data_IF_740639706358
#
_entry.id   IF_740639706358
#
_cell.length_a   1.000
_cell.length_b   1.000
_cell.length_c   1.000
_cell.angle_alpha   90.00
_cell.angle_beta   90.00
_cell.angle_gamma   90.00
#
_symmetry.space_group_name_H-M   'P 1'
#
loop_
_entity.id
_entity.type
_entity.pdbx_description
1 polymer ?
#
# COMPACT_ATOMS: atom_id res chain seq x y z
N UNK A 1 -1.48 18.14 -7.08
CA UNK A 1 -1.74 18.16 -5.49
C UNK A 1 -3.51 17.94 -5.47
N UNK A 2 -4.25 18.81 -6.12
CA UNK A 2 -5.55 18.87 -6.08
C UNK A 2 -6.17 17.35 -6.84
N UNK A 3 -5.77 16.29 -7.21
CA UNK A 3 -6.36 15.26 -7.52
C UNK A 3 -6.41 13.91 -6.62
N UNK A 4 -5.81 14.05 -5.78
CA UNK A 4 -5.41 12.72 -4.86
C UNK A 4 -6.38 13.51 -3.43
N UNK A 5 -6.62 14.19 -3.27
CA UNK A 5 -7.43 14.63 -1.93
C UNK A 5 -8.61 14.52 -2.08
N UNK A 6 -8.92 14.44 -3.19
CA UNK A 6 -11.06 14.27 -3.20
C UNK A 6 -11.06 12.50 -3.43
N UNK A 7 -10.16 12.26 -3.47
CA UNK A 7 -10.42 10.70 -3.47
C UNK A 7 -10.97 10.26 -1.63
N UNK A 8 -10.68 11.01 -0.80
CA UNK A 8 -10.70 10.74 0.79
C UNK A 8 -12.53 10.91 1.25
N UNK A 9 -12.96 11.47 0.21
CA UNK A 9 -14.21 11.97 0.32
C UNK A 9 -15.66 11.53 -0.10
N UNK A 10 -15.56 9.88 -1.04
CA UNK A 10 -16.54 9.10 -1.02
C UNK A 10 -17.40 8.16 -0.60
N UNK A 11 -16.00 7.84 0.80
CA UNK A 11 -16.63 6.47 0.99
C UNK A 11 -16.62 6.60 2.25
N UNK A 12 -17.49 7.10 2.65
CA UNK A 12 -18.36 6.80 4.19
C UNK A 12 -19.39 6.88 4.32
N UNK A 13 -19.91 5.72 5.37
CA UNK A 13 -21.66 5.69 5.89
C UNK A 13 -21.89 4.18 4.18
N UNK A 14 -21.78 2.58 4.68
CA UNK A 14 -22.59 2.21 5.00
C UNK A 14 -24.13 1.95 4.55
N UNK A 15 -24.22 2.66 3.00
CA UNK A 15 -25.50 2.65 2.02
C UNK A 15 -25.40 1.06 2.51
N UNK A 16 -26.86 0.19 2.41
CA UNK A 16 -27.27 -0.41 1.85
C UNK A 16 -26.93 -0.74 0.79
N UNK A 17 -26.42 -2.09 0.03
CA UNK A 17 -26.02 -2.52 -1.11
C UNK A 17 -27.37 -2.21 -2.01
N UNK A 18 -27.82 -1.62 -2.75
CA UNK A 18 -29.12 -1.42 -3.24
C UNK A 18 -29.50 -2.64 -4.11
N UNK A 19 -31.13 -3.10 -4.23
CA UNK A 19 -31.30 -4.42 -4.60
C UNK A 19 -30.50 -4.51 -5.95
N UNK A 20 -30.23 -3.63 -6.69
CA UNK A 20 -29.28 -4.29 -8.08
C UNK A 20 -27.97 -4.82 -8.06
N UNK A 21 -27.43 -3.67 -7.10
CA UNK A 21 -25.48 -3.90 -6.56
C UNK A 21 -25.99 -5.70 -6.27
N UNK A 22 -26.62 -6.66 -5.17
CA UNK A 22 -26.68 -7.62 -5.01
C UNK A 22 -26.97 -8.66 -6.21
N UNK A 23 -28.06 -8.19 -6.88
CA UNK A 23 -27.94 -9.21 -8.00
C UNK A 23 -27.21 -8.68 -9.07
N UNK A 24 -26.26 -8.04 -9.44
CA UNK A 24 -24.84 -8.21 -10.27
C UNK A 24 -23.67 -8.55 -9.69
N UNK A 25 -23.75 -8.63 -7.89
CA UNK A 25 -23.03 -9.30 -7.60
C UNK A 25 -23.14 -10.62 -7.43
N UNK A 26 -24.54 -11.42 -7.36
CA UNK A 26 -24.64 -12.85 -7.45
C UNK A 26 -24.67 -13.02 -8.96
N UNK A 27 -24.93 -12.46 -10.06
CA UNK A 27 -24.48 -12.56 -10.95
C UNK A 27 -23.05 -12.59 -11.62
N UNK A 28 -22.07 -12.04 -11.23
CA UNK A 28 -20.79 -11.79 -11.00
C UNK A 28 -20.38 -13.02 -10.55
N UNK A 29 -20.14 -13.29 -9.14
CA UNK A 29 -20.21 -14.45 -8.87
C UNK A 29 -20.35 -15.88 -9.64
N UNK A 30 -21.82 -16.17 -10.11
CA UNK A 30 -22.21 -17.25 -10.99
C UNK A 30 -21.18 -17.30 -12.10
N UNK A 31 -20.46 -16.51 -12.73
CA UNK A 31 -20.09 -16.14 -13.75
C UNK A 31 -18.94 -16.51 -13.18
N UNK A 32 -17.97 -16.18 -12.45
CA UNK A 32 -16.83 -17.00 -11.64
C UNK A 32 -17.19 -18.17 -11.40
N UNK A 33 -18.12 -18.72 -10.75
CA UNK A 33 -18.03 -20.48 -10.56
C UNK A 33 -17.68 -20.95 -12.04
N UNK A 34 -18.78 -20.40 -12.86
CA UNK A 34 -18.35 -21.05 -14.56
C UNK A 34 -17.36 -21.18 -15.04
N UNK A 35 -16.39 -19.82 -14.98
CA UNK A 35 -15.55 -19.92 -14.95
C UNK A 35 -13.98 -20.21 -14.79
N UNK A 36 -14.05 -20.66 -13.23
CA UNK A 36 -13.53 -21.21 -12.32
C UNK A 36 -13.57 -22.90 -12.64
N UNK A 37 -14.35 -23.44 -12.87
CA UNK A 37 -15.04 -24.50 -13.49
C UNK A 37 -14.52 -25.05 -15.02
N UNK A 38 -14.92 -24.13 -16.12
CA UNK A 38 -13.93 -23.96 -16.89
C UNK A 38 -12.71 -24.55 -17.13
N UNK A 39 -12.13 -23.85 -16.19
CA UNK A 39 -10.39 -23.35 -16.68
C UNK A 39 -10.34 -25.48 -15.48
N UNK A 40 -10.88 -25.92 -14.42
CA UNK A 40 -10.45 -26.81 -13.69
C UNK A 40 -10.91 -28.07 -14.42
N UNK A 41 -12.17 -28.12 -15.73
CA UNK A 41 -12.73 -28.80 -16.08
C UNK A 41 -11.75 -30.06 -16.56
N UNK A 42 -10.33 -29.79 -17.56
CA UNK A 42 -9.62 -30.44 -18.33
C UNK A 42 -8.83 -31.15 -17.66
N UNK A 43 -8.18 -30.47 -16.27
CA UNK A 43 -7.01 -31.12 -15.40
C UNK A 43 -7.98 -32.09 -13.79
N UNK A 44 -8.62 -31.30 -14.00
CA UNK A 44 -9.91 -32.12 -13.04
C UNK A 44 -10.78 -33.20 -13.58
N UNK A 45 -10.97 -33.41 -14.99
CA UNK A 45 -12.22 -34.20 -15.18
C UNK A 45 -12.26 -35.63 -15.11
N UNK A 46 -11.22 -36.62 -14.34
CA UNK A 46 -11.43 -37.76 -14.11
C UNK A 46 -12.00 -37.56 -12.32
N UNK A 47 -12.00 -36.62 -11.73
CA UNK A 47 -12.64 -36.45 -10.46
C UNK A 47 -13.75 -36.47 -10.79
N UNK A 48 -14.39 -35.25 -11.61
CA UNK A 48 -15.96 -35.00 -11.89
C UNK A 48 -16.72 -36.24 -12.56
N UNK A 49 -15.92 -37.12 -13.53
CA UNK A 49 -16.43 -38.30 -13.54
C UNK A 49 -16.88 -39.12 -12.95
N UNK A 50 -16.48 -39.18 -11.59
CA UNK A 50 -16.34 -39.74 -10.66
C UNK A 50 -17.35 -39.01 -10.01
N UNK A 51 -18.07 -38.44 -9.71
CA UNK A 51 -19.23 -37.28 -9.11
C UNK A 51 -20.11 -36.96 -9.61
N UNK A 52 -20.05 -36.73 -10.92
CA UNK A 52 -20.98 -35.69 -11.78
C UNK A 52 -20.99 -36.69 -13.24
N UNK A 53 -21.18 -37.95 -13.15
CA UNK A 53 -20.66 -38.45 -15.05
C UNK A 53 -21.55 -37.54 -15.57
N UNK A 54 -23.05 -37.85 -15.94
CA UNK A 54 -23.79 -37.25 -16.13
C UNK A 54 -23.76 -35.77 -16.55
N UNK A 55 -23.63 -35.39 -16.20
CA UNK A 55 -23.01 -33.54 -16.30
C UNK A 55 -21.81 -33.43 -17.10
N UNK A 56 -20.56 -34.31 -16.68
CA UNK A 56 -19.34 -34.39 -16.98
C UNK A 56 -19.21 -34.22 -18.82
N UNK A 57 -19.80 -35.37 -18.86
CA UNK A 57 -19.73 -35.81 -20.52
C UNK A 57 -20.54 -35.14 -21.14
N UNK A 58 -21.80 -34.28 -20.70
CA UNK A 58 -22.66 -33.48 -21.82
C UNK A 58 -21.84 -32.35 -21.86
N UNK A 59 -21.09 -31.67 -20.50
CA UNK A 59 -20.59 -30.61 -20.90
C UNK A 59 -19.38 -30.71 -21.68
N UNK A 60 -18.46 -32.06 -21.67
CA UNK A 60 -17.58 -32.46 -22.27
C UNK A 60 -18.26 -32.27 -23.94
N UNK A 61 -18.86 -32.97 -24.44
CA UNK A 61 -19.03 -33.19 -25.50
C UNK A 61 -20.12 -31.72 -26.27
N UNK A 62 -20.56 -30.73 -24.99
CA UNK A 62 -20.99 -29.87 -25.69
C UNK A 62 -20.38 -28.91 -26.02
N UNK A 63 -19.15 -28.13 -25.03
CA UNK A 63 -18.02 -27.36 -24.94
C UNK A 63 -16.78 -27.46 -24.81
N UNK A 64 -15.98 -28.98 -24.85
CA UNK A 64 -14.99 -29.06 -25.38
C UNK A 64 -14.43 -30.03 -26.42
N UNK A 65 -15.33 -30.71 -27.25
CA UNK A 65 -15.77 -31.44 -28.44
C UNK A 65 -14.87 -32.76 -27.68
N UNK A 66 -14.98 -33.48 -26.41
CA UNK A 66 -14.25 -34.15 -25.94
C UNK A 66 -16.03 -35.55 -26.40
N UNK A 67 -15.12 -36.46 -26.75
CA UNK A 67 -16.12 -37.82 -27.41
C UNK A 67 -14.95 -38.71 -26.62
N UNK A 68 -16.31 -40.08 -26.17
CA UNK A 68 -15.79 -41.24 -25.81
C UNK A 68 -14.36 -41.97 -27.28
N UNK A 69 -13.04 -42.51 -26.48
CA UNK A 69 -12.24 -42.74 -27.74
C UNK A 69 -13.11 -44.02 -28.04
N UNK A 70 -12.54 -44.13 -29.32
CA UNK A 70 -13.34 -45.10 -30.39
C UNK A 70 -12.24 -46.03 -30.03
N UNK A 71 -11.17 -46.31 -30.00
CA UNK A 71 -10.31 -47.56 -29.83
C UNK A 71 -10.57 -48.14 -28.44
N UNK A 72 -10.64 -47.56 -27.22
CA UNK A 72 -11.06 -48.31 -26.21
C UNK A 72 -12.58 -48.71 -25.98
N UNK A 73 -13.28 -47.83 -26.48
CA UNK A 73 -14.53 -48.39 -26.49
C UNK A 73 -15.26 -49.35 -27.25
N UNK A 74 -13.98 -49.91 -28.17
CA UNK A 74 -14.26 -50.51 -28.97
C UNK A 74 -13.35 -51.78 -28.66
N UNK A 75 -12.44 -51.64 -27.76
CA UNK A 75 -11.95 -52.42 -26.93
C UNK A 75 -12.63 -53.18 -25.94
N UNK A 76 -13.52 -52.41 -24.89
CA UNK A 76 -14.30 -52.65 -23.78
C UNK A 76 -15.09 -53.45 -24.74
N UNK A 77 -15.85 -53.16 -25.34
CA UNK A 77 -17.38 -54.16 -26.08
C UNK A 77 -16.88 -54.97 -26.51
N UNK A 78 -15.52 -55.22 -26.69
CA UNK A 78 -14.65 -56.69 -26.99
C UNK A 78 -15.07 -57.53 -25.85
N UNK A 79 -14.51 -57.26 -24.83
CA UNK A 79 -14.53 -57.65 -23.29
C UNK A 79 -15.81 -57.86 -22.65
N UNK A 80 -17.17 -56.87 -23.07
CA UNK A 80 -18.55 -57.23 -22.50
C UNK A 80 -18.82 -58.55 -23.46
N UNK A 81 -18.48 -58.24 -24.36
CA UNK A 81 -19.22 -59.43 -25.29
C UNK A 81 -18.49 -61.21 -24.97
N UNK A 82 -17.00 -61.16 -24.19
CA UNK A 82 -16.61 -61.90 -24.29
C UNK A 82 -17.21 -62.18 -22.29
N UNK A 83 -17.66 -61.80 -21.57
CA UNK A 83 -18.25 -61.76 -20.32
C UNK A 83 -19.77 -62.25 -20.14
N UNK A 84 -20.42 -62.01 -22.03
CA UNK A 84 -21.67 -62.90 -21.51
C UNK A 84 -21.16 -64.50 -22.78
N UNK A 85 -19.81 -64.64 -22.89
CA UNK A 85 -20.14 -65.69 -23.52
C UNK A 85 -19.11 -66.75 -22.79
N UNK A 86 -19.42 -68.31 -23.35
CA UNK A 86 -18.53 -69.46 -22.40
C UNK A 86 -17.25 -69.39 -23.14
N UNK A 87 -15.76 -69.25 -22.40
CA UNK A 87 -14.56 -68.91 -22.55
C UNK A 87 -14.35 -70.23 -23.85
N UNK A 88 -14.68 -71.12 -24.08
CA UNK A 88 -14.32 -72.75 -25.09
C UNK A 88 -14.79 -72.45 -26.50
N UNK A 89 -16.10 -71.35 -26.11
CA UNK A 89 -16.22 -71.28 -27.33
C UNK A 89 -16.23 -69.68 -28.39
N UNK A 90 -15.13 -69.30 -27.12
CA UNK A 90 -14.31 -67.39 -27.29
C UNK A 90 -12.96 -67.45 -28.09
N UNK A 91 -12.70 -68.82 -28.59
CA UNK A 91 -11.52 -68.75 -29.30
C UNK A 91 -10.92 -67.26 -30.15
N UNK A 92 -11.89 -66.96 -31.37
CA UNK A 92 -11.94 -66.18 -31.47
C UNK A 92 -11.66 -64.84 -31.11
N UNK A 93 -13.01 -64.54 -30.20
CA UNK A 93 -12.78 -62.99 -29.64
C UNK A 93 -11.98 -63.30 -28.43
N UNK A 94 -11.07 -64.19 -28.12
CA UNK A 94 -9.65 -63.91 -27.67
C UNK A 94 -8.70 -63.60 -28.14
N UNK A 95 -8.45 -64.36 -29.80
CA UNK A 95 -7.76 -63.78 -30.57
C UNK A 95 -8.02 -62.05 -30.76
N UNK A 96 -8.51 -61.69 -31.28
CA UNK A 96 -9.21 -60.08 -31.26
C UNK A 96 -9.13 -59.55 -29.74
N UNK A 97 -9.07 -59.90 -28.74
CA UNK A 97 -8.79 -59.24 -27.67
C UNK A 97 -7.38 -58.88 -27.82
N UNK A 98 -6.49 -59.82 -27.63
CA UNK A 98 -4.86 -59.81 -27.83
C UNK A 98 -4.46 -58.82 -29.06
N UNK A 99 -5.18 -59.32 -30.19
CA UNK A 99 -4.26 -58.24 -30.98
C UNK A 99 -5.14 -56.62 -31.08
N UNK A 100 -6.27 -56.19 -30.02
CA UNK A 100 -6.51 -55.44 -30.08
C UNK A 100 -5.83 -54.64 -28.84
N UNK A 101 -4.94 -55.44 -27.87
CA UNK A 101 -4.04 -54.68 -26.85
C UNK A 101 -3.27 -54.38 -26.90
N UNK A 102 -2.92 -55.23 -28.34
CA UNK A 102 -0.82 -55.00 -29.12
C UNK A 102 -1.49 -53.55 -29.57
N UNK A 103 -2.45 -53.07 -30.56
CA UNK A 103 -2.46 -52.02 -30.70
C UNK A 103 -2.40 -50.81 -30.04
N UNK A 104 -3.81 -51.08 -28.92
CA UNK A 104 -3.83 -49.71 -28.14
C UNK A 104 -1.95 -49.53 -27.81
N UNK A 105 -1.48 -50.47 -27.08
CA UNK A 105 -0.48 -50.26 -26.67
C UNK A 105 0.96 -49.58 -27.50
N UNK A 106 0.77 -49.95 -28.58
CA UNK A 106 1.69 -49.47 -30.07
C UNK A 106 1.14 -48.15 -30.01
N UNK A 107 -0.29 -48.20 -30.73
CA UNK A 107 -0.71 -46.64 -31.39
C UNK A 107 -0.64 -45.39 -30.08
N UNK A 108 -0.84 -46.08 -28.98
CA UNK A 108 -1.25 -45.72 -28.19
C UNK A 108 -2.33 -44.34 -28.03
N UNK A 109 -3.67 -45.00 -27.95
CA UNK A 109 -5.02 -43.72 -28.13
C UNK A 109 -5.13 -42.88 -26.77
N UNK A 110 -4.22 -42.80 -26.02
CA UNK A 110 -3.75 -42.20 -24.60
C UNK A 110 -3.54 -40.61 -25.14
N UNK A 111 -2.93 -40.41 -25.50
CA UNK A 111 -1.51 -39.60 -26.06
C UNK A 111 -2.40 -38.47 -26.50
N UNK A 112 -3.26 -38.43 -27.64
CA UNK A 112 -4.44 -37.32 -27.70
C UNK A 112 -5.00 -36.34 -26.91
N UNK A 113 -5.49 -37.66 -25.70
CA UNK A 113 -5.81 -37.21 -24.26
C UNK A 113 -4.61 -36.22 -23.27
N UNK A 114 -3.60 -36.54 -23.75
CA UNK A 114 -2.40 -36.19 -22.66
C UNK A 114 -2.39 -37.41 -21.85
N UNK A 115 -2.83 -38.33 -21.70
CA UNK A 115 -2.80 -39.66 -20.72
C UNK A 115 -2.52 -40.42 -20.76
N UNK A 116 -0.99 -40.69 -21.73
CA UNK A 116 -0.41 -41.62 -22.02
C UNK A 116 0.49 -41.99 -20.60
N UNK A 117 0.32 -41.40 -19.39
CA UNK A 117 0.46 -42.10 -18.38
C UNK A 117 -0.18 -43.05 -17.67
N UNK A 118 -1.54 -43.03 -17.85
CA UNK A 118 -2.91 -43.34 -17.72
C UNK A 118 -1.93 -44.95 -18.57
N UNK A 119 -1.88 -45.06 -19.72
CA UNK A 119 -1.65 -46.38 -20.34
C UNK A 119 -0.55 -46.78 -20.11
N UNK A 120 0.97 -46.10 -19.52
CA UNK A 120 1.71 -46.97 -18.68
C UNK A 120 1.76 -47.28 -17.42
N UNK A 121 0.74 -47.05 -16.30
CA UNK A 121 -0.09 -47.89 -15.55
C UNK A 121 -0.55 -48.51 -15.83
N UNK A 122 -1.64 -48.78 -17.20
CA UNK A 122 -2.60 -50.07 -17.30
C UNK A 122 -1.33 -51.12 -17.88
N UNK A 123 -0.56 -50.78 -18.25
CA UNK A 123 0.88 -51.47 -19.09
C UNK A 123 1.85 -51.91 -17.67
N UNK A 124 1.89 -51.55 -16.80
CA UNK A 124 2.69 -51.92 -15.59
C UNK A 124 1.66 -52.83 -14.71
N UNK A 125 0.52 -52.52 -14.50
CA UNK A 125 -0.51 -53.64 -13.52
C UNK A 125 -0.48 -55.15 -14.72
N UNK A 126 -0.67 -55.29 -15.88
CA UNK A 126 -0.09 -56.33 -16.81
C UNK A 126 0.76 -56.66 -16.32
N UNK A 127 2.00 -56.38 -16.46
CA UNK A 127 3.42 -56.58 -16.30
C UNK A 127 3.51 -57.73 -15.15
N UNK A 128 3.25 -56.53 -13.92
CA UNK A 128 3.39 -56.86 -12.58
C UNK A 128 2.42 -58.00 -12.37
N UNK A 129 1.39 -58.38 -12.81
CA UNK A 129 0.37 -59.42 -12.69
C UNK A 129 0.64 -60.75 -13.04
N UNK A 130 1.68 -60.72 -14.32
CA UNK A 130 2.46 -62.10 -15.23
C UNK A 130 4.08 -62.11 -14.63
N UNK A 131 4.92 -61.14 -13.87
CA UNK A 131 5.63 -60.90 -13.78
C UNK A 131 6.75 -61.14 -15.08
N UNK A 132 5.95 -60.05 -15.98
CA UNK A 132 6.50 -59.89 -17.58
C UNK A 132 6.99 -58.85 -17.70
N UNK A 133 8.30 -58.52 -18.51
CA UNK A 133 8.95 -57.43 -19.11
C UNK A 133 8.19 -56.82 -20.01
N UNK A 134 7.45 -57.54 -20.92
CA UNK A 134 6.41 -56.85 -22.55
C UNK A 134 5.16 -57.09 -21.81
N UNK A 135 4.93 -55.55 -21.69
CA UNK A 135 2.93 -55.11 -21.85
C UNK A 135 2.52 -56.29 -22.86
N UNK A 136 2.81 -56.04 -23.54
CA UNK A 136 1.86 -57.06 -25.11
C UNK A 136 1.91 -58.51 -24.41
N UNK A 137 3.66 -59.17 -23.97
CA UNK A 137 3.14 -60.57 -23.79
C UNK A 137 2.02 -60.27 -22.58
N UNK A 138 2.62 -59.59 -21.30
CA UNK A 138 1.80 -59.93 -20.67
C UNK A 138 -0.26 -60.20 -20.58
N UNK A 139 -0.36 -58.62 -21.82
CA UNK A 139 -2.10 -58.71 -22.47
C UNK A 139 -2.22 -60.08 -23.45
N UNK A 140 -1.31 -60.60 -23.97
CA UNK A 140 -1.20 -62.09 -24.43
C UNK A 140 -1.29 -63.14 -24.10
N UNK A 141 -0.87 -63.25 -22.45
CA UNK A 141 -0.70 -64.11 -21.71
C UNK A 141 -2.19 -63.79 -20.95
N UNK A 142 -3.03 -62.97 -20.47
CA UNK A 142 -3.95 -62.87 -19.50
C UNK A 142 -5.56 -62.70 -20.49
N UNK A 143 -4.90 -62.86 -21.83
CA UNK A 143 -6.27 -62.92 -22.87
C UNK A 143 -6.34 -64.55 -23.31
N UNK A 144 -5.26 -65.28 -22.88
CA UNK A 144 -4.71 -66.58 -23.23
C UNK A 144 -6.20 -67.54 -22.86
N UNK A 145 -6.81 -68.87 -23.83
CA UNK A 145 -7.40 -69.50 -23.40
C UNK A 145 -7.02 -70.18 -21.95
N UNK A 146 -5.68 -70.71 -22.08
CA UNK A 146 -5.14 -71.50 -20.60
C UNK A 146 -5.27 -70.43 -19.29
N UNK A 147 -5.24 -69.35 -19.26
CA UNK A 147 -5.24 -68.57 -18.22
C UNK A 147 -6.84 -68.39 -18.00
N UNK A 148 -7.74 -68.18 -19.04
CA UNK A 148 -9.08 -67.81 -18.51
C UNK A 148 -9.93 -68.98 -18.22
N UNK A 149 -9.45 -70.15 -18.41
CA UNK A 149 -10.16 -71.51 -18.53
C UNK A 149 -10.49 -71.69 -16.28
N UNK A 150 -9.78 -71.29 -15.99
CA UNK A 150 -9.84 -71.59 -15.12
C UNK A 150 -10.31 -70.16 -14.18
N UNK A 151 -11.37 -70.10 -12.58
CA UNK A 151 -11.40 -69.18 -12.00
C UNK A 151 -11.81 -67.60 -13.10
N UNK A 152 -12.24 -67.68 -14.38
CA UNK A 152 -12.94 -66.94 -15.18
C UNK A 152 -13.14 -65.68 -14.82
N UNK A 153 -14.65 -65.43 -13.78
CA UNK A 153 -15.07 -64.72 -12.91
C UNK A 153 -14.36 -63.83 -12.08
N UNK A 154 -12.97 -64.31 -11.00
CA UNK A 154 -11.88 -63.64 -10.49
C UNK A 154 -11.27 -62.75 -11.23
N UNK A 155 -10.66 -63.90 -12.39
CA UNK A 155 -9.48 -62.66 -13.75
C UNK A 155 -10.32 -62.27 -14.39
N UNK A 156 -12.02 -61.94 -14.66
CA UNK A 156 -12.31 -60.65 -15.13
C UNK A 156 -13.23 -59.29 -13.90
N UNK A 157 -12.74 -60.17 -12.81
CA UNK A 157 -12.89 -58.84 -12.02
C UNK A 157 -11.94 -58.36 -11.65
N UNK A 158 -10.70 -58.80 -11.86
CA UNK A 158 -9.43 -57.64 -11.97
C UNK A 158 -9.52 -56.56 -13.39
N UNK A 159 -9.99 -57.43 -14.39
CA UNK A 159 -9.64 -56.35 -15.44
C UNK A 159 -10.89 -54.85 -15.24
N UNK A 160 -11.83 -55.19 -14.62
CA UNK A 160 -13.24 -54.45 -14.32
C UNK A 160 -12.33 -53.20 -13.45
N UNK A 161 -11.95 -54.32 -11.92
CA UNK A 161 -11.70 -53.26 -10.76
C UNK A 161 -10.13 -52.38 -11.21
N UNK A 162 -9.54 -52.89 -11.95
CA UNK A 162 -7.81 -52.18 -12.10
C UNK A 162 -8.01 -51.63 -13.42
N UNK A 163 -8.31 -51.95 -14.56
CA UNK A 163 -8.09 -52.14 -16.13
C UNK A 163 -9.14 -51.05 -16.62
N UNK A 164 -10.42 -51.86 -16.42
CA UNK A 164 -11.43 -50.84 -16.91
C UNK A 164 -11.88 -49.30 -16.42
N UNK A 165 -11.67 -49.17 -15.50
CA UNK A 165 -12.02 -47.54 -15.04
C UNK A 165 -10.57 -46.37 -15.92
N UNK A 166 -9.37 -47.70 -15.51
CA UNK A 166 -8.04 -46.47 -16.56
C UNK A 166 -8.62 -46.45 -17.99
N UNK A 167 -9.09 -47.25 -18.68
CA UNK A 167 -9.84 -47.11 -19.82
C UNK A 167 -10.98 -46.17 -20.17
N UNK A 168 -11.73 -46.41 -19.44
CA UNK A 168 -12.77 -45.43 -19.11
C UNK A 168 -12.91 -43.62 -19.54
N UNK A 169 -11.56 -43.37 -18.69
CA UNK A 169 -10.95 -42.08 -18.58
C UNK A 169 -10.40 -41.86 -19.54
N UNK A 170 -10.12 -42.72 -20.79
CA UNK A 170 -8.96 -41.98 -22.27
C UNK A 170 -10.75 -41.95 -23.14
N UNK A 171 -10.45 -40.52 -23.72
CA UNK A 171 -11.16 -39.92 -24.48
C UNK A 171 -10.46 -39.28 -25.71
N UNK A 172 -11.09 -39.02 -26.71
CA UNK A 172 -11.07 -38.32 -28.06
C UNK A 172 -11.14 -36.39 -27.49
N UNK A 173 -10.09 -36.04 -28.07
CA UNK A 173 -10.43 -34.15 -28.11
C UNK A 173 -10.57 -33.53 -29.46
N UNK A 174 -11.75 -33.35 -30.01
CA UNK A 174 -11.92 -32.71 -31.46
C UNK A 174 -11.17 -31.67 -31.43
N UNK A 175 -10.26 -31.19 -32.36
CA UNK A 175 -9.29 -30.67 -32.69
C UNK A 175 -10.09 -29.70 -34.04
N UNK A 176 -10.54 -28.05 -33.96
CA UNK A 176 -10.76 -27.23 -35.04
C UNK A 176 -9.29 -27.09 -36.21
N UNK A 177 -10.45 -26.56 -37.40
CA UNK A 177 -9.58 -26.28 -38.34
C UNK A 177 -7.84 -25.16 -38.17
N UNK A 178 -7.92 -25.17 -36.76
CA UNK A 178 -7.08 -24.26 -36.62
C UNK A 178 -5.79 -24.94 -35.95
N UNK A 179 -5.97 -26.10 -35.58
CA UNK A 179 -5.01 -27.20 -34.96
C UNK A 179 -5.12 -27.00 -33.72
N UNK A 180 -5.85 -26.57 -32.81
CA UNK A 180 -6.32 -26.33 -31.45
C UNK A 180 -7.35 -27.07 -31.29
N UNK A 181 -7.73 -27.54 -29.76
CA UNK A 181 -8.39 -28.51 -29.04
C UNK A 181 -10.05 -27.32 -29.26
N UNK A 182 -11.06 -28.13 -29.10
CA UNK A 182 -12.07 -27.45 -29.42
C UNK A 182 -12.54 -27.02 -27.77
N UNK A 183 -12.60 -25.48 -27.92
CA UNK A 183 -13.24 -24.49 -27.03
C UNK A 183 -14.14 -23.97 -27.26
N UNK A 184 -15.73 -24.37 -26.96
CA UNK A 184 -16.83 -22.96 -27.26
C UNK A 184 -17.30 -22.94 -25.77
N UNK A 185 -16.35 -22.53 -25.10
CA UNK A 185 -17.22 -21.75 -23.27
C UNK A 185 -17.36 -20.49 -23.72
N UNK A 186 -17.16 -19.95 -24.73
CA UNK A 186 -16.95 -18.19 -25.03
C UNK A 186 -19.15 -18.43 -25.22
N UNK A 187 -19.55 -19.22 -25.92
CA UNK A 187 -21.00 -19.31 -26.17
C UNK A 187 -21.60 -19.03 -25.13
N UNK A 188 -21.27 -19.40 -23.78
CA UNK A 188 -21.83 -19.24 -23.20
C UNK A 188 -21.82 -17.65 -22.06
N UNK A 189 -20.33 -17.42 -22.28
CA UNK A 189 -19.50 -17.06 -21.63
C UNK A 189 -20.21 -15.14 -22.09
N UNK A 190 -20.54 -15.26 -23.52
CA UNK A 190 -20.78 -14.05 -24.19
C UNK A 190 -21.65 -13.39 -23.83
N UNK A 191 -22.73 -13.79 -23.36
CA UNK A 191 -23.97 -13.27 -22.41
C UNK A 191 -23.41 -12.87 -21.71
N UNK A 192 -22.86 -13.35 -20.90
CA UNK A 192 -22.50 -12.53 -18.92
C UNK A 192 -21.54 -11.46 -19.72
N UNK A 193 -20.58 -11.76 -20.53
CA UNK A 193 -19.61 -10.39 -21.21
C UNK A 193 -20.48 -9.14 -21.89
N UNK A 194 -21.64 -9.56 -22.40
CA UNK A 194 -22.26 -8.79 -23.07
C UNK A 194 -23.39 -7.88 -21.69
N UNK A 195 -23.65 -8.64 -20.94
CA UNK A 195 -24.35 -8.08 -19.94
C UNK A 195 -23.43 -7.08 -19.11
N UNK A 196 -22.05 -7.53 -18.90
CA UNK A 196 -21.16 -6.62 -17.97
C UNK A 196 -21.03 -5.36 -18.46
N UNK A 197 -20.68 -5.53 -20.23
CA UNK A 197 -20.16 -4.73 -20.86
C UNK A 197 -21.15 -3.20 -21.17
N UNK A 198 -22.67 -3.82 -20.97
CA UNK A 198 -23.54 -2.78 -21.34
C UNK A 198 -24.19 -2.03 -19.74
N UNK A 199 -24.08 -2.79 -18.99
CA UNK A 199 -23.50 -2.35 -17.43
C UNK A 199 -22.31 -1.21 -16.93
N UNK A 200 -21.37 -1.64 -17.84
CA UNK A 200 -20.18 -0.44 -17.57
C UNK A 200 -20.26 0.27 -18.26
N UNK A 201 -20.76 0.54 -19.89
CA UNK A 201 -21.29 1.64 -20.86
C UNK A 201 -22.06 2.48 -19.81
N UNK A 202 -23.22 2.07 -19.65
CA UNK A 202 -24.26 2.64 -18.70
C UNK A 202 -23.62 3.14 -17.79
N UNK A 203 -23.02 2.46 -16.60
CA UNK A 203 -22.41 3.29 -15.49
C UNK A 203 -21.40 4.51 -15.75
N UNK A 204 -20.44 4.19 -16.65
CA UNK A 204 -19.60 5.09 -16.97
C UNK A 204 -20.12 6.23 -17.67
N UNK A 205 -21.32 6.14 -18.57
CA UNK A 205 -22.24 6.83 -19.46
C UNK A 205 -22.59 8.03 -18.21
N UNK A 206 -23.14 7.34 -16.92
CA UNK A 206 -24.41 8.39 -16.40
C UNK A 206 -23.04 9.08 -15.37
N UNK A 207 -21.71 8.09 -14.72
CA UNK A 207 -20.87 8.73 -14.40
C UNK A 207 -20.13 9.92 -14.73
N UNK A 208 -19.42 9.90 -16.34
CA UNK A 208 -19.45 11.41 -17.05
C UNK A 208 -20.25 12.20 -16.78
N UNK A 209 -21.64 12.08 -16.80
CA UNK A 209 -22.97 13.26 -16.97
C UNK A 209 -22.98 13.82 -15.74
N UNK A 210 -22.60 12.95 -14.53
CA UNK A 210 -23.05 13.35 -13.42
C UNK A 210 -21.38 14.43 -12.69
N UNK A 211 -20.45 14.56 -13.69
CA UNK A 211 -19.26 15.02 -13.09
C UNK A 211 -18.50 16.09 -14.15
N UNK A 212 -18.91 17.23 -14.41
CA UNK A 212 -18.55 18.66 -15.12
C UNK A 212 -17.42 18.81 -15.81
N UNK A 213 -16.22 17.84 -15.33
CA UNK A 213 -14.91 17.80 -15.62
C UNK A 213 -14.34 16.44 -15.87
N UNK A 214 -15.62 15.56 -15.61
CA UNK A 214 -14.80 13.81 -16.28
C UNK A 214 -14.99 13.71 -17.53
N UNK A 215 -13.96 13.93 -18.97
CA UNK A 215 -14.59 13.12 -20.23
C UNK A 215 -15.05 11.53 -19.58
N UNK A 216 -16.00 10.74 -20.91
CA UNK A 216 -16.34 9.83 -21.06
C UNK A 216 -15.27 8.22 -20.82
N UNK A 217 -14.12 8.82 -21.67
CA UNK A 217 -12.89 7.91 -21.39
C UNK A 217 -11.91 8.07 -19.94
N UNK A 218 -12.14 9.60 -19.23
CA UNK A 218 -11.73 9.14 -17.76
C UNK A 218 -12.59 8.47 -16.77
N UNK A 219 -13.85 8.63 -17.43
CA UNK A 219 -14.68 7.82 -16.02
C UNK A 219 -14.82 6.42 -16.62
N UNK A 220 -14.48 5.99 -17.77
CA UNK A 220 -13.82 4.53 -17.72
C UNK A 220 -12.63 3.91 -17.35
N UNK A 221 -11.62 5.03 -17.25
CA UNK A 221 -10.52 4.61 -16.62
C UNK A 221 -9.97 4.37 -14.91
N UNK A 222 -11.62 5.40 -14.31
CA UNK A 222 -11.79 5.33 -13.02
C UNK A 222 -12.40 4.10 -12.95
N UNK A 223 -13.04 3.08 -13.56
CA UNK A 223 -13.51 2.13 -13.52
C UNK A 223 -12.84 0.79 -13.90
N UNK A 224 -11.51 1.13 -14.58
CA UNK A 224 -10.68 -0.30 -14.95
C UNK A 224 -11.13 -1.92 -14.42
N UNK A 225 -11.33 -1.31 -12.90
CA UNK A 225 -11.03 -2.77 -12.41
C UNK A 225 -12.48 -3.61 -12.84
N UNK A 226 -13.37 -3.08 -13.37
CA UNK A 226 -14.77 -3.46 -14.00
C UNK A 226 -14.38 -4.20 -15.34
N UNK A 227 -13.40 -3.87 -16.06
CA UNK A 227 -12.84 -4.30 -17.67
C UNK A 227 -12.87 -6.09 -17.54
N UNK A 228 -11.90 -6.45 -16.31
CA UNK A 228 -11.61 -7.91 -16.38
C UNK A 228 -13.05 -8.57 -16.84
N UNK A 229 -14.14 -8.64 -16.33
CA UNK A 229 -15.53 -8.87 -16.28
C UNK A 229 -15.85 -9.65 -18.04
N UNK A 230 -16.02 -8.58 -19.14
CA UNK A 230 -16.10 -8.82 -20.16
C UNK A 230 -15.25 -8.91 -21.02
N UNK A 231 -13.45 -8.98 -20.59
CA UNK A 231 -13.09 -10.07 -21.46
C UNK A 231 -12.67 -10.84 -21.41
N UNK A 232 -12.34 -11.56 -23.20
CA UNK A 232 -12.70 -12.95 -23.38
C UNK A 232 -11.37 -13.74 -22.75
N UNK A 233 -10.15 -13.50 -22.59
CA UNK A 233 -8.78 -13.97 -22.74
C UNK A 233 -8.45 -13.54 -21.08
N UNK A 234 -7.66 -14.29 -20.34
CA UNK A 234 -7.46 -14.02 -19.10
C UNK A 234 -8.25 -14.11 -17.70
N UNK A 235 -9.77 -14.77 -18.55
CA UNK A 235 -10.30 -14.96 -17.39
C UNK A 235 -10.64 -14.87 -15.72
N UNK A 236 -9.60 -15.67 -15.23
CA UNK A 236 -8.94 -15.91 -13.88
C UNK A 236 -9.19 -14.42 -13.40
N UNK A 237 -8.79 -13.24 -14.50
CA UNK A 237 -8.81 -11.61 -13.92
C UNK A 237 -9.71 -11.43 -12.98
N UNK A 238 -11.25 -11.97 -13.30
CA UNK A 238 -12.71 -12.23 -12.69
C UNK A 238 -12.86 -11.98 -11.61
N UNK A 239 -11.26 -12.54 -10.86
CA UNK A 239 -11.42 -12.53 -9.69
C UNK A 239 -11.84 -11.01 -9.06
N UNK A 240 -10.98 -10.35 -9.63
CA UNK A 240 -10.76 -8.66 -9.37
C UNK A 240 -11.90 -7.68 -8.72
N UNK A 241 -12.71 -7.97 -9.91
CA UNK A 241 -14.32 -7.31 -9.83
C UNK A 241 -15.03 -7.98 -8.99
N UNK A 242 -15.53 -9.22 -9.24
CA UNK A 242 -16.00 -10.12 -8.44
C UNK A 242 -15.88 -9.79 -7.27
N UNK A 243 -14.40 -10.34 -6.35
CA UNK A 243 -14.34 -9.79 -4.86
C UNK A 243 -15.06 -8.29 -4.71
N UNK A 244 -14.27 -6.99 -5.39
CA UNK A 244 -14.96 -6.31 -5.11
C UNK A 244 -16.49 -5.73 -5.37
N UNK A 245 -17.34 -6.41 -6.36
CA UNK A 245 -18.65 -6.06 -5.85
C UNK A 245 -19.21 -7.13 -5.12
N UNK A 246 -18.59 -8.14 -4.85
CA UNK A 246 -19.53 -8.80 -2.94
C UNK A 246 -18.79 -8.07 -2.04
N UNK A 247 -17.69 -7.50 -2.28
CA UNK A 247 -17.93 -6.16 -1.48
C UNK A 247 -18.41 -4.99 -0.85
N UNK A 248 -19.18 -4.54 -2.21
CA UNK A 248 -19.56 -3.30 -2.21
C UNK A 248 -21.56 -3.86 -2.01
N UNK A 249 -21.48 -5.23 -2.01
CA UNK A 249 -22.48 -5.84 -2.06
C UNK A 249 -22.63 -5.96 -0.50
N UNK A 250 -21.91 -5.74 0.32
CA UNK A 250 -22.33 -6.10 1.70
C UNK A 250 -21.94 -7.82 2.23
N UNK A 251 -21.66 -9.10 1.09
CA UNK A 251 -21.70 -10.10 1.48
C UNK A 251 -19.93 -10.26 1.84
N UNK A 252 -19.28 -9.17 1.70
CA UNK A 252 -17.26 -9.86 2.15
C UNK A 252 -17.07 -8.70 2.70
N UNK A 253 -16.40 -8.38 3.46
CA UNK A 253 -16.09 -6.95 4.25
C UNK A 253 -14.02 -7.25 4.03
N UNK A 254 -13.89 -6.31 2.40
CA UNK A 254 -12.34 -5.84 2.46
C UNK A 254 -11.74 -5.10 3.03
N UNK A 255 -12.66 -4.27 3.99
CA UNK A 255 -12.05 -3.01 4.59
C UNK A 255 -10.66 -3.32 5.09
N UNK A 256 -10.09 -4.47 5.99
CA UNK A 256 -8.92 -5.28 6.61
C UNK A 256 -7.97 -5.05 5.68
N UNK A 257 -8.21 -5.38 4.43
CA UNK A 257 -7.17 -6.26 3.11
C UNK A 257 -6.84 -4.62 2.73
N UNK A 258 -8.10 -3.82 2.25
CA UNK A 258 -8.09 -2.35 1.29
C UNK A 258 -6.79 -1.10 2.71
N UNK A 259 -7.09 -1.49 4.10
CA UNK A 259 -5.89 -0.53 5.13
C UNK A 259 -4.80 -1.06 5.05
N UNK A 260 -4.37 -2.54 4.76
CA UNK A 260 -2.97 -3.14 4.80
C UNK A 260 -2.52 -2.66 3.73
N UNK A 261 -3.29 -2.86 2.09
CA UNK A 261 -2.52 -2.55 0.87
C UNK A 261 -1.53 -0.99 1.11
N UNK A 262 -3.10 -0.32 1.40
CA UNK A 262 -2.95 0.95 1.32
C UNK A 262 -1.88 1.69 2.31
N UNK A 263 -1.77 1.04 3.18
CA UNK A 263 -0.71 1.65 4.20
C UNK A 263 0.87 1.52 3.89
N UNK A 264 1.03 -0.11 2.74
CA UNK A 264 2.28 -0.40 2.73
C UNK A 264 2.97 0.29 0.91
N UNK A 265 1.68 0.74 0.65
CA UNK A 265 1.91 1.63 -0.55
C UNK A 265 2.28 3.05 -0.33
N UNK A 266 1.77 3.63 0.67
CA UNK A 266 1.98 4.78 1.53
C UNK A 266 3.17 4.25 1.89
N UNK A 267 3.48 3.88 2.39
CA UNK A 267 4.70 3.82 3.12
C UNK A 267 5.60 4.00 2.56
N UNK A 268 5.58 3.30 1.15
CA UNK A 268 6.61 3.17 0.26
C UNK A 268 7.18 4.35 -0.14
N UNK A 269 5.92 4.99 -0.68
CA UNK A 269 6.18 6.30 -1.71
C UNK A 269 6.32 7.34 0.06
N UNK A 270 5.74 7.34 0.53
CA UNK A 270 6.16 8.31 1.73
C UNK A 270 7.21 8.43 2.31
N UNK A 271 8.16 7.89 1.69
CA UNK A 271 10.38 7.99 1.79
C UNK A 271 10.43 8.90 0.94
N UNK A 272 10.08 9.06 -0.35
CA UNK A 272 10.38 9.82 -1.41
C UNK A 272 9.92 10.98 -1.23
N UNK A 273 8.75 11.13 -0.98
CA UNK A 273 7.47 12.32 -0.98
C UNK A 273 7.75 12.77 0.19
N UNK A 274 8.65 12.87 1.36
CA UNK A 274 8.44 13.49 2.46
C UNK A 274 9.67 14.09 1.99
N UNK A 275 10.66 13.67 1.78
CA UNK A 275 11.59 14.67 1.41
C UNK A 275 11.75 15.41 0.35
N UNK A 276 10.84 15.71 -0.93
CA UNK A 276 10.38 16.70 -1.47
C UNK A 276 9.39 17.55 -0.92
N UNK A 277 8.80 16.79 -0.14
CA UNK A 277 7.74 18.00 0.36
C UNK A 277 8.50 19.03 1.54
N UNK A 278 9.22 18.34 1.80
CA UNK A 278 10.13 19.20 2.63
C UNK A 278 11.05 20.38 2.10
N UNK A 279 11.85 19.74 0.98
CA UNK A 279 12.79 20.61 0.34
C UNK A 279 11.73 21.44 -0.50
N UNK A 280 10.73 21.25 -0.85
CA UNK A 280 9.57 22.24 -1.00
C UNK A 280 8.97 23.07 -0.44
N UNK A 281 9.04 22.77 0.69
CA UNK A 281 8.46 23.83 1.80
C UNK A 281 9.58 24.84 1.99
N UNK A 282 11.17 24.60 2.04
CA UNK A 282 12.31 24.88 2.35
C UNK A 282 12.23 26.56 1.12
N UNK A 283 12.05 26.00 -0.42
CA UNK A 283 12.61 26.37 -1.26
C UNK A 283 11.19 27.64 -1.29
N UNK A 284 9.66 27.62 -1.21
CA UNK A 284 9.00 28.06 -0.80
C UNK A 284 9.10 28.99 0.18
N UNK A 285 9.30 28.83 0.74
CA UNK A 285 9.96 30.17 2.56
C UNK A 285 10.79 30.58 1.83
N UNK A 286 12.25 30.20 1.34
CA UNK A 286 13.25 30.68 0.51
C UNK A 286 12.69 32.08 -0.56
N UNK A 287 11.59 31.65 -1.40
CA UNK A 287 11.36 32.45 -2.27
C UNK A 287 10.24 33.65 -1.86
N UNK A 288 9.46 33.06 -0.65
CA UNK A 288 8.98 34.14 -0.18
C UNK A 288 9.57 35.41 0.51
N UNK A 289 10.75 34.99 1.34
CA UNK A 289 12.02 35.55 1.85
C UNK A 289 12.15 36.58 0.82
N UNK A 290 13.10 35.77 -0.38
CA UNK A 290 13.75 36.69 -1.32
C UNK A 290 13.19 37.76 -2.27
N UNK A 291 11.78 37.28 -2.45
CA UNK A 291 10.69 38.27 -3.30
C UNK A 291 9.84 39.44 -2.12
N UNK A 292 10.56 39.17 -0.54
CA UNK A 292 10.12 40.79 -0.24
C UNK A 292 8.71 40.77 0.81
N UNK A 293 8.26 39.65 0.04
CA UNK A 293 6.37 39.66 0.73
C UNK A 293 6.51 39.35 2.65
N UNK A 294 7.75 39.08 3.01
CA UNK A 294 7.76 38.86 4.32
C UNK A 294 7.97 40.29 5.43
N UNK A 295 8.36 41.60 4.88
CA UNK A 295 7.73 42.72 5.26
C UNK A 295 6.52 43.04 4.89
N UNK A 296 5.57 42.56 4.22
CA UNK A 296 4.32 42.48 3.80
C UNK A 296 3.67 41.79 4.77
N UNK A 297 3.89 40.58 5.26
CA UNK A 297 3.45 39.26 5.68
C UNK A 297 3.14 40.20 7.35
N UNK A 298 4.63 40.35 7.72
CA UNK A 298 4.97 41.14 9.15
C UNK A 298 4.21 42.41 9.58
N UNK A 299 4.27 43.12 8.42
CA UNK A 299 3.29 44.15 8.59
C UNK A 299 2.49 44.02 8.56
N UNK A 300 1.56 43.11 8.20
CA UNK A 300 -0.01 42.78 8.10
C UNK A 300 -0.53 42.00 9.32
N UNK A 301 0.47 41.09 9.83
CA UNK A 301 0.25 40.32 11.03
C UNK A 301 0.22 41.62 12.48
N UNK A 302 0.94 42.77 12.21
CA UNK A 302 0.82 44.02 13.40
C UNK A 302 -0.48 44.51 13.09
N UNK A 303 -1.08 44.42 12.12
CA UNK A 303 -2.12 45.51 12.18
C UNK A 303 -3.41 44.88 13.15
N UNK A 304 -3.81 45.36 14.57
CA UNK A 304 -4.44 45.12 15.25
C UNK A 304 -5.49 44.68 15.22
N UNK A 305 -6.01 45.35 14.47
CA UNK A 305 -7.59 45.02 13.64
C UNK A 305 -8.82 43.49 13.57
N UNK A 306 -7.63 42.97 13.67
CA UNK A 306 -7.80 41.81 13.73
C UNK A 306 -7.70 40.36 14.78
N UNK A 307 -7.34 40.94 15.70
CA UNK A 307 -7.53 40.14 17.34
C UNK A 307 -8.88 40.35 17.23
N UNK A 308 -9.51 38.67 17.25
CA UNK A 308 -10.92 38.43 18.01
C UNK A 308 -10.47 38.12 19.34
N UNK A 309 -10.38 39.31 20.48
CA UNK A 309 -10.59 38.87 21.75
C UNK A 309 -11.70 37.88 22.07
N UNK A 310 -11.64 36.73 21.95
CA UNK A 310 -12.39 35.73 22.51
C UNK A 310 -12.91 35.29 23.73
N UNK A 311 -12.19 35.61 24.64
CA UNK A 311 -12.05 35.38 26.21
C UNK A 311 -12.51 36.83 27.03
N UNK A 312 -12.11 38.02 27.27
CA UNK A 312 -12.55 39.25 27.80
C UNK A 312 -11.49 38.86 28.55
N UNK A 313 -10.19 38.16 28.76
CA UNK A 313 -8.90 38.23 29.98
C UNK A 313 -7.95 39.31 29.13
N UNK A 314 -7.16 39.95 29.16
CA UNK A 314 -6.16 40.74 29.03
C UNK A 314 -5.11 39.83 28.50
N UNK A 315 -5.17 39.43 27.65
CA UNK A 315 -4.09 38.21 27.48
C UNK A 315 -2.47 38.37 28.07
N UNK A 316 -2.32 40.01 27.43
CA UNK A 316 -1.07 40.87 27.19
C UNK A 316 -0.67 41.35 28.74
N UNK A 317 -1.89 41.79 29.60
CA UNK A 317 -1.34 41.70 30.76
C UNK A 317 -1.02 40.96 31.51
N UNK A 318 -1.61 40.03 31.86
CA UNK A 318 -1.36 38.18 32.12
C UNK A 318 0.06 37.46 32.02
N UNK A 319 0.12 37.66 30.34
CA UNK A 319 1.74 37.71 29.72
C UNK A 319 2.86 38.64 30.20
N UNK A 320 2.57 39.73 30.46
CA UNK A 320 3.44 41.24 31.00
C UNK A 320 3.55 40.42 32.66
N UNK A 321 3.36 40.24 33.33
CA UNK A 321 3.07 39.68 34.48
C UNK A 321 3.59 38.53 34.77
N UNK A 322 3.38 37.56 34.35
CA UNK A 322 4.33 36.28 33.88
C UNK A 322 6.02 36.59 33.14
N UNK A 323 6.07 37.60 32.30
CA UNK A 323 7.51 37.75 31.88
C UNK A 323 7.70 38.76 32.76
N UNK A 324 7.13 39.37 33.12
CA UNK A 324 7.89 40.20 34.80
C UNK A 324 8.74 39.42 35.71
N UNK A 325 7.84 38.23 36.01
CA UNK A 325 8.16 37.23 36.92
C UNK A 325 9.56 36.94 36.69
N UNK A 326 9.69 36.14 35.32
CA UNK A 326 10.65 35.30 34.80
C UNK A 326 11.78 36.66 34.74
N UNK A 327 11.68 37.70 34.62
CA UNK A 327 12.79 38.41 34.16
C UNK A 327 13.37 38.78 35.40
N UNK A 328 12.70 39.31 36.64
CA UNK A 328 12.74 39.37 37.87
C UNK A 328 13.77 38.47 38.18
N UNK A 329 13.37 37.40 38.65
CA UNK A 329 13.26 36.29 39.66
C UNK A 329 14.19 35.15 38.51
N UNK A 330 14.06 35.11 37.77
CA UNK A 330 15.10 34.07 36.88
C UNK A 330 16.19 34.69 36.05
N UNK A 331 15.81 35.79 35.48
CA UNK A 331 17.12 36.17 34.49
C UNK A 331 17.95 37.30 34.89
N UNK A 332 17.25 37.90 36.20
CA UNK A 332 17.81 39.12 36.77
C UNK A 332 19.08 39.03 37.41
N UNK A 333 18.89 37.99 38.38
CA UNK A 333 20.33 37.35 39.03
C UNK A 333 20.71 36.88 38.28
N UNK A 334 20.67 35.98 37.46
CA UNK A 334 21.46 35.28 36.59
C UNK A 334 22.25 36.26 35.85
N UNK A 335 21.93 37.41 35.14
CA UNK A 335 22.59 38.09 34.36
C UNK A 335 23.26 39.38 35.50
N UNK A 336 23.09 39.49 36.85
CA UNK A 336 23.67 40.42 37.91
C UNK A 336 25.35 40.26 37.74
N UNK A 337 25.89 39.16 37.74
CA UNK A 337 27.24 38.88 38.27
C UNK A 337 28.23 39.38 36.20
N UNK A 338 27.45 39.36 35.64
CA UNK A 338 28.08 40.01 34.51
C UNK A 338 27.88 41.77 34.61
N UNK A 339 26.49 41.54 35.02
CA UNK A 339 26.89 43.51 35.44
C UNK A 339 27.74 44.13 36.34
N UNK A 340 27.68 43.62 37.17
CA UNK A 340 28.45 43.59 38.03
C UNK A 340 30.18 44.06 37.82
N UNK A 341 30.53 42.99 36.96
CA UNK A 341 32.08 42.97 36.04
C UNK A 341 31.98 44.46 34.89
N UNK A 342 30.75 44.10 34.41
CA UNK A 342 30.64 45.57 33.41
C UNK A 342 30.99 46.82 34.02
N UNK A 343 30.02 47.05 35.39
CA UNK A 343 30.27 48.66 35.95
C UNK A 343 31.49 48.62 36.77
N UNK A 344 31.49 47.28 37.41
CA UNK A 344 33.11 47.01 37.88
C UNK A 344 34.38 47.68 36.07
N UNK A 345 34.32 47.14 35.34
CA UNK A 345 34.92 48.04 34.16
C UNK A 345 35.07 49.01 33.97
N UNK A 346 33.90 49.57 33.91
CA UNK A 346 33.46 51.20 33.55
C UNK A 346 33.48 52.13 34.70
N UNK A 347 33.56 51.43 36.04
CA UNK A 347 34.08 52.52 37.28
C UNK A 347 35.89 52.63 37.81
N UNK A 348 36.46 51.43 37.02
CA UNK A 348 38.20 51.30 37.48
C UNK A 348 38.23 52.27 36.35
N UNK A 349 37.46 52.26 34.92
CA UNK A 349 38.17 52.99 34.23
C UNK A 349 38.33 54.16 34.20
N UNK A 350 36.48 54.98 34.90
CA UNK A 350 36.36 56.40 35.24
C UNK A 350 37.55 56.57 36.29
N UNK A 351 37.74 56.03 37.11
CA UNK A 351 38.22 56.35 38.43
C UNK A 351 39.93 56.74 37.54
N UNK A 352 40.48 55.65 36.98
CA UNK A 352 41.74 55.86 36.19
C UNK A 352 41.83 57.05 35.08
N UNK A 353 40.71 57.52 34.82
CA UNK A 353 40.80 58.96 33.87
C UNK A 353 40.36 60.08 34.98
N UNK A 354 40.76 59.94 36.36
CA UNK A 354 39.77 61.23 37.12
C UNK A 354 41.71 62.02 37.38
N UNK A 355 41.62 63.12 37.04
CA UNK A 355 43.41 63.97 37.80
C UNK A 355 43.37 64.03 38.92
N UNK A 356 42.69 64.01 40.00
CA UNK A 356 42.83 63.60 41.47
C UNK A 356 43.41 62.18 41.67
N UNK A 357 42.86 60.96 41.10
CA UNK A 357 43.24 59.53 41.03
C UNK A 357 44.89 59.25 40.65
N UNK A 358 45.47 60.23 39.78
CA UNK A 358 46.63 60.28 39.13
C UNK A 358 47.63 61.30 40.24
N UNK A 359 47.17 62.08 41.27
CA UNK A 359 47.65 62.51 42.17
C UNK A 359 48.08 61.46 43.04
N UNK A 360 47.31 60.98 43.74
CA UNK A 360 46.94 60.32 44.88
C UNK A 360 48.08 58.64 44.75
N UNK A 361 48.16 58.06 43.57
CA UNK A 361 49.04 57.28 42.87
C UNK A 361 50.10 56.39 43.88
N UNK A 362 50.87 57.71 44.44
CA UNK A 362 51.79 57.65 44.83
C UNK A 362 52.27 57.59 46.42
N UNK A 363 51.27 57.68 47.18
CA UNK A 363 50.69 57.23 48.68
C UNK A 363 51.21 55.70 48.71
N UNK A 364 51.31 55.54 49.77
CA UNK A 364 51.88 53.81 49.94
C UNK A 364 50.36 53.33 50.45
N UNK A 365 49.83 52.12 50.35
CA UNK A 365 48.58 51.65 50.58
C UNK A 365 47.77 52.39 49.73
N UNK A 366 47.73 53.16 48.24
CA UNK A 366 46.74 53.80 47.71
C UNK A 366 46.09 52.70 47.09
N UNK A 367 46.79 51.39 46.36
CA UNK A 367 46.14 50.57 45.61
C UNK A 367 45.18 49.56 46.58
N UNK A 368 45.09 49.55 47.88
CA UNK A 368 44.65 49.01 48.45
C UNK A 368 43.22 49.84 48.61
N UNK A 369 43.21 51.17 48.81
CA UNK A 369 42.19 52.19 48.88
C UNK A 369 41.34 52.22 47.82
N UNK A 370 41.82 52.15 46.82
CA UNK A 370 41.69 52.38 45.44
C UNK A 370 40.29 51.02 45.22
N UNK A 371 41.33 49.75 45.39
CA UNK A 371 39.88 48.76 45.17
C UNK A 371 39.39 48.44 46.08
N UNK A 372 39.21 49.30 47.70
CA UNK A 372 37.93 48.94 48.02
C UNK A 372 36.52 50.00 47.82
N UNK A 373 37.27 51.83 47.77
CA UNK A 373 36.04 52.40 46.90
C UNK A 373 35.75 51.70 45.66
N UNK A 374 36.45 51.25 45.21
CA UNK A 374 35.78 50.72 43.65
C UNK A 374 35.03 49.40 44.18
N UNK A 375 35.09 48.14 44.81
CA UNK A 375 34.32 47.22 45.09
C UNK A 375 33.49 48.05 45.69
N UNK A 376 32.91 48.47 46.51
CA UNK A 376 32.23 49.25 47.78
C UNK A 376 31.36 50.81 46.27
N UNK A 377 31.66 51.00 45.59
CA UNK A 377 31.22 51.42 44.44
C UNK A 377 29.92 50.78 43.68
N UNK A 378 31.01 49.87 43.34
CA UNK A 378 30.57 49.04 42.34
C UNK A 378 29.34 48.30 43.03
N UNK A 379 29.51 48.00 44.14
CA UNK A 379 28.60 46.68 44.74
C UNK A 379 27.35 47.54 45.05
N UNK A 380 27.35 48.94 45.42
CA UNK A 380 26.79 49.75 46.15
C UNK A 380 25.78 50.35 44.56
N UNK A 381 26.33 50.79 43.46
CA UNK A 381 26.00 51.00 42.17
C UNK A 381 25.18 50.24 41.75
N UNK A 382 26.05 48.48 41.70
CA UNK A 382 24.65 47.25 41.32
C UNK A 382 23.36 47.26 42.11
N UNK A 383 23.62 47.19 43.09
CA UNK A 383 22.23 47.12 44.14
C UNK A 383 21.16 47.90 43.97
N UNK A 384 22.02 49.15 43.91
CA UNK A 384 21.00 50.36 43.57
C UNK A 384 20.32 49.99 42.13
N UNK A 385 21.01 49.60 41.08
CA UNK A 385 20.64 49.33 40.03
C UNK A 385 19.40 48.00 39.46
N UNK A 386 20.08 47.32 40.28
CA UNK A 386 18.92 45.99 40.73
C UNK A 386 18.10 46.34 41.49
N UNK A 387 17.76 47.08 42.68
CA UNK A 387 16.77 47.77 43.03
C UNK A 387 15.61 48.11 42.32
N UNK A 388 16.57 49.22 41.91
CA UNK A 388 15.52 50.11 40.87
C UNK A 388 15.03 49.64 39.74
N UNK A 389 15.95 48.74 38.90
CA UNK A 389 15.02 47.98 38.21
C UNK A 389 13.94 47.12 38.78
N UNK A 390 14.36 46.55 39.88
CA UNK A 390 12.92 45.91 40.63
C UNK A 390 11.95 46.87 41.12
N UNK A 391 11.83 47.90 41.56
CA UNK A 391 11.36 49.08 42.11
C UNK A 391 10.21 49.31 40.99
N UNK A 392 10.96 49.46 39.68
CA UNK A 392 10.54 49.93 38.11
C UNK A 392 9.91 48.92 37.74
N UNK A 393 10.00 47.74 37.83
CA UNK A 393 9.37 46.55 37.76
C UNK A 393 7.60 46.68 38.44
N UNK A 394 7.54 47.17 39.32
CA UNK A 394 6.89 47.32 40.40
C UNK A 394 5.55 48.58 40.51
N UNK A 395 6.62 49.40 40.00
CA UNK A 395 5.37 50.71 39.83
C UNK A 395 4.34 51.24 38.19
N UNK A 396 3.71 51.18 38.72
CA UNK A 396 2.53 51.54 36.82
C UNK A 396 3.02 52.41 36.37
N UNK A 397 3.73 53.31 37.02
CA UNK A 397 4.39 54.40 36.29
C UNK A 397 5.97 54.13 35.36
N UNK A 398 6.08 53.10 35.56
CA UNK A 398 7.13 52.52 34.80
C UNK A 398 6.67 51.77 33.38
N UNK A 399 5.43 50.98 33.61
CA UNK A 399 4.83 50.28 32.63
C UNK A 399 4.33 51.04 31.62
N UNK A 400 3.78 52.86 31.78
CA UNK A 400 4.02 53.53 31.06
C UNK A 400 5.05 54.26 30.02
N UNK A 401 5.98 54.14 30.78
CA UNK A 401 7.56 54.72 30.49
C UNK A 401 7.97 53.52 29.32
N UNK A 402 7.86 52.11 30.04
CA UNK A 402 8.52 51.32 29.12
C UNK A 402 7.25 51.15 28.01
N UNK A 403 5.75 51.06 28.21
CA UNK A 403 5.22 51.04 26.88
C UNK A 403 5.63 51.75 26.14
N UNK A 404 5.95 53.48 26.19
CA UNK A 404 6.45 54.15 25.67
C UNK A 404 7.80 54.04 24.49
N UNK A 405 8.60 53.15 25.16
CA UNK A 405 10.02 53.26 24.71
C UNK A 405 9.55 52.08 23.42
N UNK A 406 9.35 51.13 24.34
CA UNK A 406 8.73 49.92 23.29
C UNK A 406 8.02 50.28 22.17
N UNK A 407 6.96 51.02 22.20
CA UNK A 407 6.43 52.14 21.05
C UNK A 407 7.42 52.81 20.13
N UNK A 408 8.37 53.70 20.49
CA UNK A 408 9.55 53.97 19.74
C UNK A 408 10.59 53.38 19.25
N UNK A 409 10.94 52.08 20.25
CA UNK A 409 11.65 51.50 19.56
C UNK A 409 11.24 50.48 18.67
N UNK A 410 9.57 50.03 18.36
CA UNK A 410 8.84 49.37 17.18
C UNK A 410 9.02 50.48 16.38
N UNK A 411 8.26 51.64 16.15
CA UNK A 411 8.54 52.32 15.43
C UNK A 411 9.70 52.49 14.67
N UNK A 412 11.07 52.47 15.02
CA UNK A 412 12.37 52.69 15.07
C UNK A 412 13.27 51.78 14.29
N UNK A 413 12.88 50.14 14.78
CA UNK A 413 12.67 49.02 14.27
C UNK A 413 12.03 48.56 13.28
N UNK A 414 10.55 49.41 12.77
CA UNK A 414 10.31 49.32 11.66
C UNK A 414 10.67 50.28 10.53
N UNK A 415 11.18 51.51 10.99
CA UNK A 415 11.99 52.52 10.02
C UNK A 415 13.57 51.73 9.84
N UNK A 416 14.12 51.12 10.22
CA UNK A 416 15.05 50.49 9.58
C UNK A 416 14.97 49.25 8.79
N UNK A 417 13.89 48.09 9.57
CA UNK A 417 13.45 47.46 8.44
C UNK A 417 12.87 47.76 7.25
N UNK A 418 12.60 48.88 7.37
CA UNK A 418 12.23 49.46 5.81
C UNK A 418 13.39 49.93 5.02
N UNK A 419 14.95 50.37 5.45
CA UNK A 419 16.00 50.47 5.09
C UNK A 419 16.54 49.36 3.89
N UNK A 420 16.36 49.48 2.74
CA UNK A 420 16.75 48.49 1.51
C UNK A 420 17.85 47.94 1.74
N UNK A 421 18.90 48.56 2.56
CA UNK A 421 20.14 47.45 2.51
C UNK A 421 20.23 46.66 3.90
N UNK A 422 19.97 47.15 4.74
CA UNK A 422 19.48 45.97 6.16
C UNK A 422 18.54 45.39 5.86
N UNK A 423 17.40 45.33 4.72
CA UNK A 423 16.49 44.33 4.92
C UNK A 423 17.28 43.34 3.90
N UNK A 424 18.14 44.08 3.21
CA UNK A 424 18.76 42.73 2.00
C UNK A 424 19.95 41.79 2.89
N UNK A 425 20.48 42.59 3.55
CA UNK A 425 21.71 41.53 4.36
C UNK A 425 20.63 40.08 4.93
N UNK A 426 19.69 41.05 6.00
CA UNK A 426 18.85 39.87 6.69
C UNK A 426 18.37 38.73 5.65
N UNK A 427 17.23 39.26 4.26
CA UNK A 427 17.30 38.46 3.70
C UNK A 427 18.27 37.18 3.20
N UNK A 428 19.30 37.53 2.38
CA UNK A 428 20.53 36.87 2.54
C UNK A 428 20.68 35.85 3.35
N UNK A 429 21.55 36.36 5.08
CA UNK A 429 21.56 35.42 6.08
C UNK A 429 20.17 34.68 6.14
N UNK A 430 19.16 34.71 6.31
CA UNK A 430 17.74 33.93 6.39
C UNK A 430 17.78 32.95 5.15
N UNK A 431 18.26 33.37 3.62
CA UNK A 431 17.99 32.46 2.77
C UNK A 431 19.56 31.33 3.05
N UNK A 432 20.45 32.13 3.09
CA UNK A 432 21.81 31.27 3.35
C UNK A 432 21.68 30.12 4.48
N UNK A 433 21.27 30.23 6.00
CA UNK A 433 20.82 29.38 6.61
C UNK A 433 19.93 28.12 6.14
N UNK A 434 19.30 29.38 5.78
CA UNK A 434 17.28 27.40 4.55
C UNK A 434 18.38 26.93 3.84
N UNK A 435 19.40 27.64 3.54
CA UNK A 435 19.69 26.57 2.54
C UNK A 435 21.13 25.87 3.12
N UNK A 436 21.88 25.98 4.04
CA UNK A 436 22.45 25.30 5.26
C UNK A 436 21.55 23.91 5.28
N UNK A 437 20.13 24.57 6.02
CA UNK A 437 19.53 22.99 6.46
C UNK A 437 18.94 22.54 5.78
N UNK A 438 18.75 23.07 4.16
CA UNK A 438 18.50 21.91 3.03
C UNK A 438 19.78 21.13 2.63
N UNK A 439 20.65 21.50 2.79
CA UNK A 439 22.27 20.56 2.06
C UNK A 439 22.09 19.43 3.34
N UNK A 440 22.56 20.09 4.86
CA UNK A 440 22.41 19.52 5.69
C UNK A 440 21.38 18.20 6.07
N UNK A 441 20.21 18.60 6.22
CA UNK A 441 19.14 17.64 5.63
C UNK A 441 18.91 16.04 4.94
N UNK A 442 19.74 16.68 3.26
CA UNK A 442 20.09 15.46 2.51
C UNK A 442 21.44 15.10 2.78
N UNK A 443 22.17 15.54 3.28
CA UNK A 443 23.23 14.65 3.80
C UNK A 443 23.26 13.66 4.90
N UNK A 444 22.50 14.05 5.98
CA UNK A 444 21.98 12.76 6.62
C UNK A 444 21.05 12.06 6.11
N UNK A 445 20.14 12.36 5.42
CA UNK A 445 19.70 11.07 4.57
C UNK A 445 20.36 9.95 3.77
N UNK A 446 20.97 10.55 3.27
CA UNK A 446 22.20 9.50 2.27
C UNK A 446 22.94 8.75 3.24
N UNK A 447 23.23 9.27 4.65
CA UNK A 447 24.12 8.72 5.10
C UNK A 447 23.47 7.56 6.32
N UNK A 448 21.92 7.80 6.65
CA UNK A 448 21.28 7.05 7.56
C UNK A 448 20.70 5.69 6.74
N UNK A 449 21.03 4.60 7.05
CA UNK A 449 20.33 3.01 6.78
C UNK A 449 18.94 3.18 6.33
N UNK A 450 18.25 3.09 5.28
CA UNK A 450 16.44 2.88 5.03
C UNK A 450 15.78 2.50 5.76
N UNK A 451 16.50 1.29 6.84
CA UNK A 451 15.97 0.96 7.77
C UNK A 451 15.67 1.35 9.42
N UNK A 452 16.48 2.65 9.51
CA UNK A 452 16.76 3.42 10.61
C UNK A 452 15.78 4.20 10.48
N UNK A 453 15.66 5.12 9.56
CA UNK A 453 14.71 6.20 9.25
C UNK A 453 13.30 5.45 9.41
N UNK A 454 13.21 3.85 8.63
CA UNK A 454 11.86 3.30 8.90
C UNK A 454 11.33 3.41 10.44
N UNK A 455 12.16 2.96 11.25
CA UNK A 455 12.41 2.58 13.07
C UNK A 455 11.86 3.90 13.24
N UNK A 456 12.84 5.34 13.28
CA UNK A 456 12.40 6.56 13.94
C UNK A 456 11.14 6.96 13.50
N UNK A 457 10.34 6.65 12.78
CA UNK A 457 8.87 7.01 12.40
C UNK A 457 7.58 6.12 12.62
N UNK A 458 8.15 5.02 13.20
CA UNK A 458 6.99 4.65 13.90
C UNK A 458 7.28 4.67 15.65
N UNK A 459 7.83 5.59 16.30
CA UNK A 459 8.13 6.23 17.52
C UNK A 459 7.60 7.43 17.28
N UNK A 460 7.55 8.41 16.38
CA UNK A 460 6.78 9.51 16.09
C UNK A 460 5.44 9.31 16.09
N UNK A 461 5.08 8.23 15.34
CA UNK A 461 3.44 7.82 15.41
C UNK A 461 3.08 7.47 16.28
N UNK A 462 3.62 6.30 17.29
CA UNK A 462 3.21 6.31 18.86
C UNK A 462 3.03 7.45 19.63
N UNK A 463 3.68 8.45 19.60
CA UNK A 463 3.77 9.55 20.60
C UNK A 463 2.78 10.40 20.30
N UNK A 464 2.34 10.92 18.92
CA UNK A 464 1.04 11.26 18.16
C UNK A 464 -0.47 10.79 18.70
N UNK A 465 -0.05 9.57 18.27
CA UNK A 465 -1.76 8.75 18.87
C UNK A 465 -1.55 8.48 20.42
N UNK A 466 -0.53 8.95 21.59
CA UNK A 466 -1.39 8.80 23.06
C UNK A 466 -1.48 10.07 23.18
N UNK A 467 -1.97 11.25 22.98
CA UNK A 467 -2.63 12.43 23.16
C UNK A 467 -3.82 12.42 22.62
N UNK A 468 -4.69 11.39 22.53
CA UNK A 468 -6.48 11.48 22.24
C UNK A 468 -6.73 10.55 23.42
#
# INVERSE_FOLDING_TARGET
MIVLSRYRQSVRANRKATWFEQIMAAIALTNLILVLFDLSYIPYRDLYLRTLPNFTEWYGEKFKGIEPDRTTVAYLKLVDRLESQEIDDSKALLAQLREQSTVIVDENPFAVASKSGTLERIKNLMRDRFQEDSSKAAFNQFWSEDYLQTNTAEKLAFFDREIRPLMNVNYFRGINERGNPIDSFWRIDLWFMALFATEFLIRTYVLSRRHENASWPDAMLWRIYDVPLFIGFWRWLRIIPVTLRLHQAGWVNLEPMRNRVSRAIVSQFAVELTEIVLLRAIDQTQRLIQEGDVTRWLLAASDRNQYVDLNGIDEVQTLTKRLSDVMVYKVLPRVKPDLDALIEHSVIGALQQAPAYQGLKFMPGFDNISAQISHQVVAELSKTMTQSLQAAVADPKTATLTGRLLDRLGETLRYELQNAETTTDIRQLISDLLEEVKINYVERIAGEDVEQIRASRYRIYDAANRRR
#
